data_IF_897843845337
#
_entry.id   IF_897843845337
#
_cell.length_a   1.000
_cell.length_b   1.000
_cell.length_c   1.000
_cell.angle_alpha   90.00
_cell.angle_beta   90.00
_cell.angle_gamma   90.00
#
_symmetry.space_group_name_H-M   'P 1'
#
loop_
_entity.id
_entity.type
_entity.pdbx_description
1 polymer ?
#
# COMPACT_ATOMS: atom_id res chain seq x y z
N UNK A 1 0.30 -27.23 3.06
CA UNK A 1 -0.69 -26.52 3.82
C UNK A 1 -0.12 -24.99 4.72
N UNK A 2 -0.78 -24.33 4.33
CA UNK A 2 -0.79 -22.82 4.99
C UNK A 2 -2.12 -22.83 5.96
N UNK A 3 -1.53 -22.05 7.39
CA UNK A 3 -2.56 -21.55 8.02
C UNK A 3 -2.48 -20.40 8.25
N UNK A 4 -3.60 -19.51 8.39
CA UNK A 4 -3.17 -17.91 8.64
C UNK A 4 -4.76 -17.91 9.72
N UNK A 5 -4.07 -17.19 10.89
CA UNK A 5 -4.99 -17.67 12.01
C UNK A 5 -5.07 -16.17 12.22
N UNK A 6 -6.12 -15.55 12.33
CA UNK A 6 -6.32 -13.98 12.67
C UNK A 6 -6.88 -14.03 13.82
N UNK A 7 -7.00 -12.94 14.70
CA UNK A 7 -7.62 -12.75 15.84
C UNK A 7 -9.03 -12.32 15.75
N UNK A 8 -9.60 -13.17 16.82
CA UNK A 8 -10.80 -13.35 16.77
C UNK A 8 -12.00 -12.64 17.43
N UNK A 9 -11.26 -10.40 16.55
CA UNK A 9 -12.45 -9.72 17.45
C UNK A 9 -13.55 -9.57 17.58
N UNK A 10 -14.43 -10.28 16.60
CA UNK A 10 -15.80 -10.47 16.76
C UNK A 10 -16.20 -10.96 17.89
N UNK A 11 -15.63 -12.08 18.56
CA UNK A 11 -16.09 -12.31 19.88
C UNK A 11 -16.23 -10.94 20.86
N UNK A 12 -15.20 -10.47 21.02
CA UNK A 12 -15.28 -9.38 21.79
C UNK A 12 -16.43 -8.25 21.20
N UNK A 13 -16.31 -7.85 20.19
CA UNK A 13 -16.95 -6.23 19.74
C UNK A 13 -18.53 -6.97 19.08
N UNK A 14 -19.48 -7.12 19.90
CA UNK A 14 -20.58 -7.77 19.31
C UNK A 14 -21.50 -6.51 18.26
N UNK A 15 -22.14 -7.09 17.94
CA UNK A 15 -23.03 -5.88 16.49
C UNK A 15 -23.31 -5.10 17.55
N UNK A 16 -23.85 -4.29 17.35
CA UNK A 16 -24.80 -3.23 17.98
C UNK A 16 -24.64 -2.79 19.29
N UNK A 17 -23.34 -2.96 19.67
CA UNK A 17 -22.76 -2.78 21.20
C UNK A 17 -22.41 -1.64 20.85
N UNK A 18 -21.89 -0.50 21.93
CA UNK A 18 -21.52 0.89 22.26
C UNK A 18 -20.09 0.78 21.06
N UNK A 19 -19.42 -0.30 21.51
CA UNK A 19 -17.52 -0.31 20.17
C UNK A 19 -18.43 -0.86 19.49
N UNK A 20 -18.84 -1.31 18.64
CA UNK A 20 -19.13 -1.97 17.35
C UNK A 20 -19.67 -0.55 16.75
N UNK A 21 -20.37 0.55 17.57
CA UNK A 21 -21.01 1.96 17.14
C UNK A 21 -19.74 2.79 16.52
N UNK A 22 -18.94 2.45 17.68
CA UNK A 22 -17.57 3.48 17.68
C UNK A 22 -16.66 2.88 16.86
N UNK A 23 -16.55 1.98 16.45
CA UNK A 23 -15.52 0.84 15.20
C UNK A 23 -15.97 1.15 13.80
N UNK A 24 -17.34 1.19 14.05
CA UNK A 24 -18.21 1.61 12.48
C UNK A 24 -17.77 3.46 12.13
N UNK A 25 -17.97 3.83 13.16
CA UNK A 25 -17.44 4.98 12.87
C UNK A 25 -16.67 5.58 12.78
N UNK A 26 -15.49 5.38 13.19
CA UNK A 26 -14.12 5.09 12.85
C UNK A 26 -13.35 4.49 11.20
N UNK A 27 -13.89 3.28 11.45
CA UNK A 27 -14.00 2.78 10.19
C UNK A 27 -12.58 2.08 10.21
N UNK A 28 -11.51 2.37 10.60
CA UNK A 28 -10.05 2.23 10.33
C UNK A 28 -9.24 3.31 11.15
N UNK A 29 -8.25 2.07 11.69
CA UNK A 29 -7.35 2.73 12.56
C UNK A 29 -6.43 3.78 11.51
N UNK A 30 -5.89 5.09 12.33
CA UNK A 30 -4.80 5.83 11.55
C UNK A 30 -3.45 5.61 11.88
N UNK A 31 -3.04 5.34 10.62
CA UNK A 31 -1.42 5.04 11.27
C UNK A 31 -0.52 6.55 10.78
N UNK A 32 0.12 7.31 11.68
CA UNK A 32 0.76 8.65 11.68
C UNK A 32 1.95 8.32 12.01
N UNK A 33 3.24 8.70 11.65
CA UNK A 33 4.40 8.86 11.92
C UNK A 33 4.71 8.65 13.79
N UNK A 34 5.30 7.72 14.31
CA UNK A 34 5.23 7.85 16.37
C UNK A 34 4.01 7.56 16.28
N UNK A 35 2.90 7.66 16.08
CA UNK A 35 1.49 7.56 16.05
C UNK A 35 0.33 6.62 15.97
N UNK A 36 -0.05 5.86 16.21
CA UNK A 36 -1.63 5.44 16.15
C UNK A 36 -2.59 5.76 16.79
N UNK A 37 -4.02 6.30 16.07
CA UNK A 37 -4.69 6.51 16.19
C UNK A 37 -5.84 5.30 16.01
N UNK A 38 -5.93 4.38 16.97
CA UNK A 38 -6.32 2.90 16.49
C UNK A 38 -8.64 3.17 16.82
N UNK A 39 -8.45 2.29 15.68
CA UNK A 39 -9.94 1.56 15.40
C UNK A 39 -10.87 1.81 16.91
N UNK A 40 -9.97 0.48 17.58
CA UNK A 40 -10.26 -0.29 18.59
C UNK A 40 -9.60 -0.37 19.95
N UNK A 41 -10.46 0.78 21.27
CA UNK A 41 -9.33 0.72 22.09
C UNK A 41 -8.20 -0.15 22.36
N UNK A 42 -7.25 0.24 23.33
CA UNK A 42 -5.97 -0.63 23.18
C UNK A 42 -5.87 -1.70 24.19
N UNK A 43 -6.59 -1.66 24.95
CA UNK A 43 -7.09 -2.71 26.01
C UNK A 43 -7.89 -4.06 24.78
N UNK A 44 -8.03 -3.56 23.89
CA UNK A 44 -8.48 -5.04 22.51
C UNK A 44 -7.69 -5.00 22.10
N UNK A 45 -7.13 -4.03 21.11
CA UNK A 45 -5.98 -3.81 20.19
C UNK A 45 -4.72 -4.08 20.11
N UNK A 46 -4.02 -3.76 21.76
CA UNK A 46 -2.83 -4.48 22.24
C UNK A 46 -3.01 -5.45 23.29
N UNK A 47 -3.97 -5.73 24.12
CA UNK A 47 -3.92 -6.62 24.74
C UNK A 47 -4.81 -7.95 24.13
N UNK A 48 -6.32 -8.08 24.42
CA UNK A 48 -7.07 -9.16 24.42
C UNK A 48 -6.99 -9.74 22.53
N UNK A 49 -6.76 -8.59 22.21
CA UNK A 49 -6.56 -9.41 20.80
C UNK A 49 -5.21 -9.23 19.93
N UNK A 50 -4.64 -9.14 20.45
CA UNK A 50 -2.98 -8.89 20.03
C UNK A 50 -2.36 -10.56 20.40
N UNK A 51 -1.98 -11.71 19.23
CA UNK A 51 -1.65 -12.56 19.22
C UNK A 51 0.07 -12.61 20.00
N UNK A 52 0.14 -12.98 21.34
CA UNK A 52 0.99 -12.15 21.95
C UNK A 52 1.72 -13.60 21.98
N UNK A 53 3.10 -14.01 22.22
CA UNK A 53 4.23 -14.96 22.52
C UNK A 53 3.14 -15.78 23.67
N UNK A 54 3.41 -17.13 23.72
CA UNK A 54 3.07 -18.22 24.55
C UNK A 54 1.89 -17.92 25.78
N UNK A 55 0.55 -16.88 24.97
CA UNK A 55 -0.38 -16.64 25.50
C UNK A 55 -1.44 -17.64 24.44
N UNK A 56 -2.65 -17.88 25.22
CA UNK A 56 -3.80 -18.63 24.32
C UNK A 56 -4.17 -17.37 23.98
N UNK A 57 -5.02 -17.59 22.42
CA UNK A 57 -5.84 -16.63 21.50
C UNK A 57 -6.85 -16.95 21.23
N UNK A 58 -8.15 -16.58 21.07
CA UNK A 58 -9.41 -16.83 19.98
C UNK A 58 -8.90 -16.51 18.54
N UNK A 59 -8.80 -17.23 17.69
CA UNK A 59 -9.10 -16.85 16.09
C UNK A 59 -9.81 -17.25 15.28
N UNK A 60 -10.15 -16.60 14.30
CA UNK A 60 -10.49 -17.38 12.89
C UNK A 60 -9.23 -17.99 12.24
N UNK A 61 -9.21 -19.13 11.94
CA UNK A 61 -8.12 -19.75 10.82
C UNK A 61 -8.90 -19.86 9.41
N UNK A 62 -7.84 -19.66 8.61
CA UNK A 62 -7.86 -20.30 7.60
C UNK A 62 -7.22 -21.14 6.79
N UNK A 63 -7.32 -22.46 6.94
CA UNK A 63 -6.61 -23.49 6.65
C UNK A 63 -6.82 -23.40 4.79
N UNK A 64 -5.66 -23.81 4.26
CA UNK A 64 -5.52 -23.71 2.89
C UNK A 64 -4.64 -25.02 2.31
N UNK A 65 -5.01 -25.69 1.82
CA UNK A 65 -3.96 -26.95 0.69
C UNK A 65 -4.21 -26.77 -0.69
N UNK A 66 -2.33 -26.88 -1.09
CA UNK A 66 -1.99 -26.06 -2.68
C UNK A 66 -0.62 -27.72 -2.11
N UNK A 67 -1.07 -27.53 -4.10
CA UNK A 67 -0.31 -28.37 -4.61
C UNK A 67 1.34 -27.73 -4.62
N UNK A 68 2.25 -27.96 -5.28
CA UNK A 68 3.47 -27.67 -5.82
C UNK A 68 3.95 -26.33 -6.18
N UNK A 69 2.88 -25.96 -7.40
CA UNK A 69 3.03 -25.04 -8.27
C UNK A 69 1.89 -23.68 -7.75
N UNK A 70 1.20 -23.80 -5.96
CA UNK A 70 0.46 -23.24 -5.69
C UNK A 70 -1.46 -22.71 -6.03
N UNK A 71 -1.31 -23.68 -6.47
CA UNK A 71 -3.37 -24.27 -6.74
C UNK A 71 -3.77 -24.36 -5.60
N UNK A 72 -4.80 -23.87 -5.14
CA UNK A 72 -5.84 -24.71 -4.44
C UNK A 72 -6.32 -25.93 -4.64
N UNK A 73 -5.65 -26.98 -3.34
CA UNK A 73 -6.41 -28.40 -3.60
C UNK A 73 -7.31 -28.09 -2.20
N UNK A 74 -7.61 -27.58 -1.38
CA UNK A 74 -8.79 -27.14 -0.32
C UNK A 74 -8.77 -26.14 0.47
N UNK A 75 -10.15 -25.62 0.87
CA UNK A 75 -9.91 -24.77 2.09
C UNK A 75 -10.99 -25.02 2.88
N UNK A 76 -11.01 -24.29 4.54
CA UNK A 76 -11.43 -24.24 5.60
C UNK A 76 -11.19 -23.28 6.38
N UNK A 77 -12.43 -22.57 6.62
CA UNK A 77 -12.45 -21.63 7.57
C UNK A 77 -12.99 -21.72 9.05
N UNK A 78 -12.42 -21.36 10.31
CA UNK A 78 -12.99 -22.08 11.47
C UNK A 78 -12.74 -21.49 12.69
N UNK A 79 -13.28 -21.49 13.50
CA UNK A 79 -12.72 -20.65 15.48
C UNK A 79 -11.87 -21.73 15.57
N UNK A 80 -10.87 -21.06 16.10
CA UNK A 80 -9.70 -21.92 16.42
C UNK A 80 -8.86 -21.18 17.83
N UNK A 81 -7.99 -21.94 19.10
CA UNK A 81 -7.58 -21.33 19.85
C UNK A 81 -5.97 -21.46 19.08
N UNK A 82 -5.30 -20.63 19.40
CA UNK A 82 -3.89 -20.46 18.82
C UNK A 82 -3.10 -20.40 20.15
N UNK A 83 -1.83 -20.68 20.18
CA UNK A 83 -0.41 -20.15 21.31
C UNK A 83 0.62 -19.96 20.25
N UNK A 84 0.77 -18.63 20.19
CA UNK A 84 1.63 -17.92 19.34
C UNK A 84 3.62 -18.65 19.78
N UNK A 85 3.82 -19.02 19.19
CA UNK A 85 5.29 -19.65 19.78
C UNK A 85 6.68 -18.56 19.98
N UNK A 86 6.60 -17.97 19.07
CA UNK A 86 7.22 -17.13 18.61
C UNK A 86 6.72 -15.53 18.24
N UNK A 87 7.03 -14.29 18.40
CA UNK A 87 7.04 -13.16 18.03
C UNK A 87 8.28 -12.38 17.13
N UNK A 88 7.92 -12.78 16.01
CA UNK A 88 8.77 -12.30 14.53
C UNK A 88 8.82 -10.63 14.66
N UNK A 89 9.62 -9.97 14.49
CA UNK A 89 10.00 -8.64 13.50
C UNK A 89 10.58 -8.87 12.42
N UNK A 90 9.68 -7.85 11.33
CA UNK A 90 9.99 -7.96 9.72
C UNK A 90 11.57 -7.45 10.00
N UNK A 91 12.69 -6.78 10.63
CA UNK A 91 13.82 -6.78 10.90
C UNK A 91 14.51 -8.14 10.48
N UNK A 92 13.89 -8.34 11.70
CA UNK A 92 14.80 -9.92 12.34
C UNK A 92 14.78 -10.89 11.29
N UNK A 93 13.50 -10.98 10.63
CA UNK A 93 13.16 -11.70 9.13
C UNK A 93 14.15 -11.92 7.96
N UNK A 94 13.95 -10.19 8.05
CA UNK A 94 14.97 -9.55 6.77
C UNK A 94 16.21 -10.26 6.83
N UNK A 95 16.96 -9.68 8.10
CA UNK A 95 18.38 -10.25 8.45
C UNK A 95 18.56 -11.86 8.30
N UNK A 96 17.33 -12.81 8.75
CA UNK A 96 17.81 -14.23 8.00
C UNK A 96 17.44 -14.46 7.52
N UNK A 97 16.99 -14.01 6.01
CA UNK A 97 16.98 -14.05 4.51
C UNK A 97 18.20 -13.57 4.10
N UNK A 98 18.68 -12.05 4.49
CA UNK A 98 19.85 -11.94 3.77
C UNK A 98 21.22 -12.92 4.24
N UNK A 99 21.63 -13.44 5.11
CA UNK A 99 22.31 -13.95 6.16
C UNK A 99 22.42 -15.29 6.46
N UNK A 100 21.58 -15.92 5.92
CA UNK A 100 20.89 -17.31 6.65
C UNK A 100 20.89 -17.50 8.16
N UNK A 101 21.01 -16.48 8.87
CA UNK A 101 21.79 -17.28 10.28
C UNK A 101 20.62 -15.67 11.01
N UNK A 102 20.11 -16.04 12.51
CA UNK A 102 19.64 -15.18 13.44
C UNK A 102 20.18 -16.04 14.68
N UNK A 103 20.50 -15.62 15.55
CA UNK A 103 20.42 -15.75 16.89
C UNK A 103 19.73 -15.91 17.70
N UNK A 104 18.44 -15.97 17.77
CA UNK A 104 17.49 -15.50 18.35
C UNK A 104 16.22 -16.66 17.83
N UNK A 105 16.30 -16.88 16.75
CA UNK A 105 15.59 -18.19 15.93
C UNK A 105 15.96 -19.54 16.28
N UNK A 106 14.59 -20.36 16.55
CA UNK A 106 15.40 -21.94 17.01
C UNK A 106 15.38 -22.27 15.87
N UNK A 107 15.62 -23.49 15.41
CA UNK A 107 16.16 -24.47 13.84
C UNK A 107 14.85 -24.55 13.55
N UNK A 108 13.85 -24.51 14.15
CA UNK A 108 12.41 -25.03 13.42
C UNK A 108 11.66 -23.37 13.24
N UNK A 109 11.88 -22.64 13.90
CA UNK A 109 11.37 -21.46 13.18
C UNK A 109 12.43 -21.25 11.91
N UNK A 110 13.68 -21.34 11.58
CA UNK A 110 14.27 -20.96 10.89
C UNK A 110 13.78 -21.93 9.36
N UNK A 111 13.57 -23.05 9.81
CA UNK A 111 12.74 -24.04 8.49
C UNK A 111 11.45 -23.55 8.19
N UNK A 112 10.71 -23.12 9.45
CA UNK A 112 9.57 -22.46 8.70
C UNK A 112 9.87 -20.95 7.84
N UNK A 113 10.90 -20.23 8.21
CA UNK A 113 10.29 -19.03 8.09
C UNK A 113 11.50 -19.51 6.11
N UNK A 114 12.39 -20.56 5.54
CA UNK A 114 12.75 -20.49 4.65
C UNK A 114 11.44 -21.50 3.52
N UNK A 115 10.35 -22.34 4.50
CA UNK A 115 9.53 -22.57 3.61
C UNK A 115 8.86 -21.66 3.00
N UNK A 116 8.44 -21.13 4.39
CA UNK A 116 7.03 -19.72 4.14
C UNK A 116 7.80 -18.66 3.02
N UNK A 117 9.27 -18.74 2.87
CA UNK A 117 9.81 -17.59 1.73
C UNK A 117 9.36 -18.58 0.42
N UNK A 118 9.83 -19.60 0.12
CA UNK A 118 9.91 -20.36 -1.13
C UNK A 118 8.52 -20.51 -1.80
N UNK A 119 7.39 -20.51 -0.36
CA UNK A 119 6.03 -20.81 -1.01
C UNK A 119 5.34 -19.87 -1.33
N UNK A 120 5.73 -18.68 -0.69
CA UNK A 120 5.40 -16.59 -1.54
C UNK A 120 5.78 -16.56 -2.54
N UNK A 121 7.00 -17.24 -2.79
CA UNK A 121 7.48 -16.41 -3.87
C UNK A 121 6.61 -17.37 -4.87
N UNK A 122 6.31 -18.61 -4.80
CA UNK A 122 5.36 -19.21 -5.65
C UNK A 122 3.50 -18.63 -5.92
N UNK A 123 3.49 -17.93 -4.67
CA UNK A 123 2.08 -17.57 -4.67
C UNK A 123 2.33 -16.26 -5.77
N UNK A 124 3.20 -15.71 -5.20
CA UNK A 124 3.72 -14.39 -5.70
C UNK A 124 3.59 -14.58 -7.60
N UNK A 125 4.31 -15.88 -8.01
CA UNK A 125 4.33 -16.00 -9.30
C UNK A 125 3.34 -16.35 -10.14
N UNK A 126 2.14 -17.09 -9.11
CA UNK A 126 1.08 -17.46 -9.67
C UNK A 126 0.11 -15.89 -9.73
N UNK A 127 0.64 -15.37 -9.07
CA UNK A 127 -0.92 -14.07 -9.13
C UNK A 127 -0.06 -13.24 -9.97
N UNK A 128 1.53 -12.86 -10.50
CA UNK A 128 1.99 -12.38 -11.71
C UNK A 128 1.65 -12.71 -12.74
N UNK A 129 1.27 -13.98 -12.63
CA UNK A 129 0.68 -14.70 -14.43
C UNK A 129 -0.70 -14.55 -14.58
N UNK A 130 -1.19 -14.37 -13.28
CA UNK A 130 -2.86 -14.11 -13.46
C UNK A 130 -3.31 -12.53 -13.88
N UNK A 131 -1.87 -11.82 -13.92
CA UNK A 131 -1.68 -10.56 -14.32
C UNK A 131 -2.11 -9.68 -12.71
N UNK A 132 -1.54 -10.22 -11.85
CA UNK A 132 -1.79 -9.20 -10.85
C UNK A 132 -0.57 -7.62 -11.03
N UNK A 133 -0.80 -6.93 -10.67
CA UNK A 133 0.13 -5.59 -11.20
C UNK A 133 0.90 -5.40 -10.19
N UNK A 134 2.54 -5.85 -9.64
CA UNK A 134 2.92 -5.49 -8.78
C UNK A 134 4.38 -4.10 -8.21
N UNK A 135 3.69 -2.79 -7.27
CA UNK A 135 4.46 -2.03 -7.63
C UNK A 135 5.51 -1.83 -6.18
N UNK A 136 6.25 -1.61 -6.46
CA UNK A 136 7.87 -1.18 -5.93
C UNK A 136 8.07 0.45 -6.19
N UNK A 137 7.32 0.64 -5.25
CA UNK A 137 7.24 2.67 -4.52
C UNK A 137 8.19 2.92 -3.53
N UNK A 138 8.88 3.73 -3.22
CA UNK A 138 9.53 4.14 -1.95
C UNK A 138 8.44 4.93 -1.36
N UNK A 139 8.54 4.47 0.26
CA UNK A 139 7.92 5.53 1.03
C UNK A 139 8.78 6.19 2.10
N UNK A 140 8.31 7.37 2.38
CA UNK A 140 8.94 7.71 3.39
C UNK A 140 9.31 7.35 5.05
N UNK A 141 10.73 6.76 5.37
CA UNK A 141 10.62 6.61 6.71
C UNK A 141 11.29 7.54 7.23
N UNK A 142 10.45 7.64 8.61
CA UNK A 142 11.01 8.79 9.43
C UNK A 142 11.53 7.93 11.13
N UNK A 143 12.75 8.74 10.82
CA UNK A 143 14.22 8.47 12.38
C UNK A 143 13.81 9.44 13.28
N UNK A 144 13.33 8.67 14.33
CA UNK A 144 13.68 9.56 15.85
C UNK A 144 14.70 9.04 17.04
N UNK A 145 15.03 10.27 17.32
CA UNK A 145 15.96 9.90 18.51
C UNK A 145 15.10 9.75 19.54
N UNK A 146 15.95 9.18 21.25
CA UNK A 146 15.46 8.92 22.08
C UNK A 146 14.52 9.45 23.08
N UNK A 147 14.36 11.05 22.04
CA UNK A 147 13.54 11.92 23.06
C UNK A 147 12.47 12.34 22.44
N UNK A 148 12.38 11.87 21.10
CA UNK A 148 11.20 11.89 20.05
C UNK A 148 11.39 13.34 18.76
N UNK A 149 12.43 13.88 18.84
CA UNK A 149 12.77 14.78 18.22
C UNK A 149 12.93 13.95 16.66
N UNK A 150 12.68 14.34 15.84
CA UNK A 150 12.90 13.45 14.04
C UNK A 150 14.63 14.03 13.85
N UNK A 151 14.96 13.12 13.51
CA UNK A 151 16.20 13.23 13.47
C UNK A 151 17.30 12.85 11.89
N UNK A 152 16.15 12.31 11.02
CA UNK A 152 16.30 11.88 9.55
C UNK A 152 14.98 11.39 8.81
N UNK A 153 14.87 11.75 7.34
CA UNK A 153 14.03 11.38 6.54
C UNK A 153 14.36 10.25 5.69
N UNK A 154 14.36 9.03 5.43
CA UNK A 154 15.09 7.74 4.71
C UNK A 154 13.91 7.30 3.44
N UNK A 155 14.84 6.97 2.35
CA UNK A 155 13.89 5.84 1.45
C UNK A 155 13.42 4.89 1.86
N UNK A 156 12.38 4.16 2.24
CA UNK A 156 12.16 2.32 2.59
C UNK A 156 11.70 1.92 1.34
N UNK A 157 11.92 0.94 1.15
CA UNK A 157 11.23 -0.09 0.39
C UNK A 157 10.72 -1.13 1.24
N UNK A 158 9.31 -2.30 0.66
CA UNK A 158 8.77 -3.20 1.19
C UNK A 158 9.94 -4.23 1.17
N UNK A 159 10.14 -4.47 2.16
CA UNK A 159 11.21 -5.85 2.52
C UNK A 159 10.73 -7.21 1.82
N UNK A 160 11.24 -7.95 1.87
CA UNK A 160 10.51 -9.62 1.75
C UNK A 160 10.32 -10.59 2.61
N UNK A 161 9.96 -10.14 4.03
CA UNK A 161 9.71 -9.99 4.88
C UNK A 161 7.99 -9.90 4.78
N UNK A 162 8.22 -8.71 4.64
CA UNK A 162 6.85 -7.79 4.29
C UNK A 162 5.90 -8.48 3.53
N UNK A 163 6.63 -8.71 2.36
CA UNK A 163 5.92 -8.98 0.91
C UNK A 163 5.40 -11.03 1.06
N UNK A 164 6.45 -11.57 1.89
CA UNK A 164 5.81 -12.68 2.44
C UNK A 164 4.73 -12.65 3.47
N UNK A 165 4.53 -12.21 4.29
CA UNK A 165 3.33 -11.92 4.46
C UNK A 165 1.51 -11.30 4.11
N UNK A 166 2.12 -10.21 2.96
CA UNK A 166 1.49 -9.67 2.31
C UNK A 166 0.96 -11.00 1.08
N UNK A 167 1.53 -11.70 0.90
CA UNK A 167 1.15 -13.16 0.12
C UNK A 167 0.28 -13.63 0.46
N UNK A 168 0.51 -13.89 2.08
CA UNK A 168 -0.38 -15.37 2.41
C UNK A 168 -1.54 -14.24 3.24
N UNK A 169 -2.03 -12.85 3.15
CA UNK A 169 -2.70 -12.58 3.70
C UNK A 169 -3.54 -11.93 2.42
N UNK A 170 -3.63 -11.97 1.41
CA UNK A 170 -3.71 -12.20 -0.03
C UNK A 170 -4.75 -13.04 -0.49
N UNK A 171 -3.73 -14.41 -0.11
CA UNK A 171 -4.21 -15.35 -0.51
C UNK A 171 -5.40 -15.98 0.31
N UNK A 172 -5.21 -15.66 1.45
CA UNK A 172 -6.72 -16.10 2.56
C UNK A 172 -7.45 -14.71 2.60
N UNK A 173 -7.69 -13.76 2.14
CA UNK A 173 -8.51 -13.07 1.62
C UNK A 173 -9.25 -13.40 0.49
N UNK A 174 -8.82 -13.84 -0.59
CA UNK A 174 -9.08 -14.40 -1.62
C UNK A 174 -10.40 -16.09 -1.41
N UNK A 175 -9.26 -16.71 -0.50
CA UNK A 175 -10.01 -17.91 -0.21
C UNK A 175 -11.12 -18.02 0.18
N UNK A 176 -11.57 -17.09 1.67
CA UNK A 176 -12.67 -16.45 2.25
C UNK A 176 -13.82 -15.95 1.79
N UNK A 177 -13.26 -14.95 0.38
CA UNK A 177 -14.28 -14.66 -0.64
C UNK A 177 -14.73 -15.30 -1.09
N UNK A 178 -13.83 -16.24 -1.72
CA UNK A 178 -15.10 -17.47 -2.84
C UNK A 178 -15.62 -18.32 -1.63
N UNK A 179 -15.01 -18.79 -0.68
CA UNK A 179 -16.31 -18.95 0.60
C UNK A 179 -17.72 -18.60 1.10
N UNK A 180 -17.07 -17.60 1.12
CA UNK A 180 -17.95 -16.32 1.34
C UNK A 180 -19.28 -16.41 0.26
N UNK A 181 -18.51 -16.81 -0.85
CA UNK A 181 -19.62 -16.28 -2.20
C UNK A 181 -20.72 -17.65 -2.11
N UNK A 182 -19.67 -18.96 -2.24
CA UNK A 182 -20.25 -20.30 -2.14
C UNK A 182 -21.51 -20.45 -0.87
N UNK A 183 -21.05 -19.57 0.40
CA UNK A 183 -22.32 -19.64 1.06
C UNK A 183 -23.14 -18.71 1.17
N UNK A 184 -23.28 -17.65 -0.04
CA UNK A 184 -24.06 -16.68 -0.04
C UNK A 184 -24.33 -15.82 1.45
N UNK A 185 -22.93 -15.75 1.65
CA UNK A 185 -23.43 -14.57 2.78
C UNK A 185 -22.61 -13.08 2.71
N UNK A 186 -23.48 -12.66 3.24
CA UNK A 186 -23.65 -11.31 2.97
C UNK A 186 -22.30 -10.47 3.76
N UNK A 187 -21.54 -9.67 2.56
CA UNK A 187 -19.96 -9.33 3.22
C UNK A 187 -19.59 -7.97 2.11
N UNK A 188 -18.92 -6.99 2.30
CA UNK A 188 -18.78 -6.13 2.05
C UNK A 188 -17.39 -6.71 0.81
N UNK A 189 -17.25 -6.24 -0.08
CA UNK A 189 -15.86 -6.74 -1.11
C UNK A 189 -15.02 -5.73 -1.44
N UNK A 190 -13.95 -5.63 -1.45
CA UNK A 190 -13.14 -4.86 -1.76
C UNK A 190 -12.67 -4.79 -3.27
N UNK A 191 -13.83 -4.02 -3.88
CA UNK A 191 -13.69 -3.95 -5.57
C UNK A 191 -12.92 -2.77 -6.08
N UNK A 192 -12.08 -3.29 -7.07
CA UNK A 192 -11.38 -2.16 -7.67
C UNK A 192 -11.34 -2.18 -9.31
N UNK A 193 -12.23 -1.08 -9.73
CA UNK A 193 -12.70 -1.08 -11.04
C UNK A 193 -11.08 -1.16 -11.93
N UNK A 194 -11.57 -1.46 -13.37
CA UNK A 194 -10.13 -0.95 -14.30
C UNK A 194 -10.03 0.37 -14.49
N UNK A 195 -8.98 0.88 -14.46
CA UNK A 195 -8.63 2.35 -15.35
C UNK A 195 -9.70 2.89 -16.18
N UNK A 196 -9.65 4.15 -16.01
CA UNK A 196 -11.17 5.15 -16.51
C UNK A 196 -10.77 5.27 -18.50
N UNK A 197 -11.10 4.96 -19.40
CA UNK A 197 -10.51 5.16 -20.66
C UNK A 197 -9.90 6.15 -20.45
N UNK A 198 -9.87 7.42 -20.35
CA UNK A 198 -9.57 9.00 -20.50
C UNK A 198 -7.85 8.52 -19.64
N UNK A 199 -7.87 8.32 -18.67
CA UNK A 199 -6.82 7.62 -18.18
C UNK A 199 -5.92 6.96 -18.54
N UNK A 200 -6.38 5.92 -19.30
CA UNK A 200 -5.41 5.20 -20.20
C UNK A 200 -5.02 5.47 -21.25
N UNK A 201 -5.65 6.54 -22.12
CA UNK A 201 -4.96 7.06 -23.04
C UNK A 201 -4.30 8.40 -23.02
N UNK A 202 -4.41 9.07 -21.45
CA UNK A 202 -2.89 9.77 -21.18
C UNK A 202 -2.20 9.06 -20.73
N UNK A 203 -1.82 8.00 -20.23
CA UNK A 203 -0.84 7.33 -20.04
C UNK A 203 -0.15 6.49 -21.24
N UNK A 204 -0.84 6.18 -22.28
CA UNK A 204 -0.72 5.80 -23.27
C UNK A 204 0.23 6.56 -23.89
N UNK A 205 0.13 7.83 -24.35
CA UNK A 205 0.72 9.24 -24.33
C UNK A 205 1.61 9.63 -23.80
N UNK A 206 1.94 9.39 -22.93
CA UNK A 206 3.41 9.44 -21.47
C UNK A 206 4.28 8.21 -21.94
N UNK A 207 3.83 7.12 -22.50
CA UNK A 207 4.63 6.02 -22.96
C UNK A 207 5.62 6.25 -24.57
N UNK A 208 4.31 6.75 -25.18
CA UNK A 208 4.94 6.91 -26.41
C UNK A 208 5.88 8.48 -26.70
N UNK A 209 5.91 9.46 -25.65
CA UNK A 209 6.79 10.60 -25.42
C UNK A 209 7.83 9.99 -24.68
N UNK A 210 8.22 8.89 -24.56
CA UNK A 210 9.49 8.47 -23.79
C UNK A 210 10.47 7.81 -24.48
N UNK A 211 9.55 7.39 -25.80
CA UNK A 211 9.95 6.42 -27.45
C UNK A 211 9.41 5.39 -27.19
N UNK A 212 8.36 4.88 -26.07
CA UNK A 212 8.14 3.01 -25.73
C UNK A 212 6.89 3.00 -26.02
N UNK A 213 6.81 1.86 -26.39
CA UNK A 213 5.46 1.22 -27.24
C UNK A 213 4.71 0.94 -26.38
N UNK A 214 3.35 1.62 -26.18
CA UNK A 214 2.20 1.30 -25.11
C UNK A 214 1.73 0.09 -25.44
N UNK A 215 1.62 -0.78 -24.64
CA UNK A 215 0.67 -1.87 -24.69
C UNK A 215 -0.81 -1.85 -24.82
N UNK A 216 -1.96 -2.55 -25.09
CA UNK A 216 -3.59 -2.31 -24.94
C UNK A 216 -3.62 -1.68 -23.86
N UNK A 217 -3.20 -1.93 -22.38
CA UNK A 217 -3.59 -1.32 -21.02
C UNK A 217 -5.16 -1.83 -20.71
N UNK A 218 -5.27 -3.02 -21.14
CA UNK A 218 -6.98 -3.17 -20.96
C UNK A 218 -6.70 -4.83 -19.68
N UNK A 219 -5.31 -5.04 -19.56
CA UNK A 219 -5.67 -6.13 -18.48
C UNK A 219 -4.47 -6.03 -17.92
N UNK A 220 -4.56 -6.44 -16.45
CA UNK A 220 -2.94 -6.32 -15.51
C UNK A 220 -1.52 -6.61 -15.81
N UNK A 221 -1.79 -7.95 -17.11
CA UNK A 221 -0.70 -8.34 -17.71
C UNK A 221 0.08 -6.98 -18.40
N UNK A 222 -1.64 -6.60 -19.65
CA UNK A 222 -0.26 -5.16 -20.21
C UNK A 222 0.43 -4.42 -19.32
N UNK A 223 0.03 -3.90 -18.00
CA UNK A 223 0.65 -3.01 -17.02
C UNK A 223 2.18 -3.47 -16.85
N UNK A 224 2.20 -5.25 -17.27
CA UNK A 224 3.57 -5.90 -15.68
C UNK A 224 4.18 -6.12 -17.18
N UNK A 225 4.01 -6.29 -18.98
CA UNK A 225 4.69 -5.94 -19.56
C UNK A 225 5.24 -4.62 -19.96
N UNK A 226 4.22 -3.66 -19.24
CA UNK A 226 5.56 -1.74 -19.37
C UNK A 226 6.36 -1.79 -18.42
N UNK A 227 5.86 -2.54 -17.17
CA UNK A 227 6.86 -2.61 -16.31
C UNK A 227 8.06 -3.23 -16.54
N UNK A 228 8.08 -4.24 -17.35
CA UNK A 228 9.31 -5.28 -17.34
C UNK A 228 10.44 -4.56 -18.60
N UNK A 229 9.65 -3.90 -19.77
CA UNK A 229 10.28 -2.90 -20.63
C UNK A 229 11.00 -2.11 -19.88
N UNK A 230 10.61 -1.58 -18.73
CA UNK A 230 11.44 -0.69 -17.65
C UNK A 230 12.79 -0.80 -16.79
N UNK A 231 12.10 -1.79 -16.41
CA UNK A 231 12.76 -2.63 -15.53
C UNK A 231 14.62 -2.44 -15.57
N UNK A 232 15.21 -1.93 -14.60
CA UNK A 232 16.78 -1.41 -13.62
C UNK A 232 16.80 -0.15 -14.33
N UNK A 233 15.76 0.58 -15.51
CA UNK A 233 15.85 1.89 -16.54
C UNK A 233 15.64 2.87 -14.89
N UNK A 234 16.83 4.11 -14.90
CA UNK A 234 16.42 5.55 -14.64
C UNK A 234 14.75 5.65 -14.20
N UNK A 235 13.97 5.55 -15.42
CA UNK A 235 12.84 6.05 -16.03
C UNK A 235 11.45 5.29 -14.84
N UNK A 236 11.95 3.85 -14.95
CA UNK A 236 10.88 2.94 -14.16
C UNK A 236 10.23 3.33 -12.35
N UNK A 237 10.73 4.15 -11.67
CA UNK A 237 9.80 5.01 -10.81
C UNK A 237 8.96 5.55 -11.26
N UNK A 238 9.43 6.07 -12.06
CA UNK A 238 8.53 7.33 -12.37
C UNK A 238 6.98 7.02 -13.64
N UNK A 239 7.48 5.71 -14.54
CA UNK A 239 6.41 5.10 -14.68
C UNK A 239 5.60 4.22 -13.82
N UNK A 240 6.26 3.61 -12.72
CA UNK A 240 5.27 3.03 -11.90
C UNK A 240 4.28 3.98 -11.30
N UNK A 241 4.90 5.09 -11.02
CA UNK A 241 4.00 6.45 -10.38
C UNK A 241 2.77 6.86 -11.54
N UNK A 242 3.10 7.24 -12.67
CA UNK A 242 2.25 7.12 -13.67
C UNK A 242 1.22 5.87 -13.80
N UNK A 243 1.69 5.05 -13.94
CA UNK A 243 0.85 3.64 -13.97
C UNK A 243 -0.37 3.89 -12.76
N UNK A 244 0.18 4.05 -11.21
CA UNK A 244 -0.39 3.81 -9.96
C UNK A 244 -1.60 5.18 -10.49
N UNK A 245 -1.16 6.17 -10.72
CA UNK A 245 -1.91 7.46 -10.96
C UNK A 245 -2.38 7.23 -12.12
N UNK A 246 -2.68 6.25 -13.13
CA UNK A 246 -4.11 6.10 -13.64
C UNK A 246 -4.64 5.20 -13.58
N UNK A 247 -4.65 4.25 -11.93
CA UNK A 247 -5.34 3.24 -11.67
C UNK A 247 -6.58 3.95 -10.72
N UNK A 248 -7.78 3.07 -10.87
CA UNK A 248 -8.73 3.61 -10.14
C UNK A 248 -9.12 3.53 -8.70
N UNK A 249 -8.96 4.23 -7.83
CA UNK A 249 -9.17 3.29 -6.35
C UNK A 249 -10.42 2.33 -6.12
N UNK A 250 -9.45 1.92 -5.21
CA UNK A 250 -10.31 0.59 -4.45
C UNK A 250 -11.65 1.39 -3.79
N UNK A 251 -12.77 0.43 -3.68
CA UNK A 251 -13.62 0.90 -2.84
C UNK A 251 -14.20 -0.52 -2.31
N UNK A 252 -14.91 -0.19 -0.55
CA UNK A 252 -15.25 -1.26 -0.59
C UNK A 252 -17.32 -1.07 -1.01
N UNK A 253 -18.03 -2.37 -0.97
CA UNK A 253 -19.11 -2.59 -1.57
C UNK A 253 -19.36 -4.10 -1.24
N UNK A 254 -21.52 -3.95 -1.53
CA UNK A 254 -21.79 -5.08 -0.97
C UNK A 254 -22.19 -5.71 -1.83
N UNK A 255 -21.61 -5.67 -3.17
CA UNK A 255 -21.81 -6.10 -4.54
C UNK A 255 -20.09 -6.51 -5.40
N UNK A 256 -20.45 -7.70 -5.52
CA UNK A 256 -18.93 -8.03 -5.95
C UNK A 256 -18.28 -7.41 -7.23
N UNK A 257 -17.69 -6.63 -7.87
CA UNK A 257 -17.06 -6.30 -9.12
C UNK A 257 -15.54 -7.10 -9.47
N UNK A 258 -14.92 -7.69 -8.62
CA UNK A 258 -13.72 -8.03 -8.31
C UNK A 258 -12.62 -7.40 -8.20
N UNK A 259 -11.36 -6.99 -8.33
CA UNK A 259 -9.98 -6.42 -8.02
C UNK A 259 -9.02 -6.27 -9.02
N UNK A 260 -9.30 -5.24 -9.87
CA UNK A 260 -8.35 -5.38 -11.19
C UNK A 260 -6.50 -5.26 -10.77
N UNK A 261 -6.50 -4.73 -9.91
CA UNK A 261 -4.70 -4.87 -9.86
C UNK A 261 -4.00 -5.90 -9.41
N UNK A 262 -5.16 -6.85 -8.07
CA UNK A 262 -4.66 -8.39 -8.06
C UNK A 262 -5.00 -9.32 -9.00
N UNK A 263 -5.81 -8.53 -10.04
CA UNK A 263 -6.13 -9.96 -10.73
C UNK A 263 -7.19 -10.89 -10.04
N UNK A 264 -8.08 -10.11 -9.08
CA UNK A 264 -8.78 -11.55 -8.08
C UNK A 264 -9.94 -10.91 -8.54
N UNK A 265 -11.04 -12.30 -8.63
CA UNK A 265 -12.56 -12.26 -9.07
C UNK A 265 -13.40 -12.29 -7.10
N UNK A 266 -12.74 -12.84 -6.63
CA UNK A 266 -13.20 -12.90 -5.21
C UNK A 266 -12.49 -11.91 -4.31
N UNK A 267 -12.54 -10.85 -3.88
CA UNK A 267 -11.71 -10.67 -3.04
C UNK A 267 -12.48 -9.58 -2.01
N UNK A 268 -12.04 -10.00 -0.68
CA UNK A 268 -12.90 -8.92 0.26
C UNK A 268 -11.21 -8.74 1.32
N UNK A 269 -11.65 -8.17 2.72
CA UNK A 269 -10.60 -7.62 3.57
C UNK A 269 -11.31 -9.21 4.80
N UNK A 270 -10.14 -9.74 5.27
CA UNK A 270 -10.67 -10.78 6.37
C UNK A 270 -9.62 -10.59 7.25
N UNK A 271 -8.46 -10.12 7.03
CA UNK A 271 -6.92 -10.45 7.53
C UNK A 271 -6.67 -9.33 8.92
N UNK A 272 -7.43 -8.33 8.80
CA UNK A 272 -7.47 -7.07 9.66
C UNK A 272 -8.53 -6.74 10.72
N UNK A 273 -9.18 -7.31 11.45
CA UNK A 273 -10.41 -7.01 11.79
C UNK A 273 -9.94 -5.91 12.99
N UNK A 274 -9.20 -5.87 13.66
CA UNK A 274 -8.63 -4.86 14.26
C UNK A 274 -7.99 -3.75 14.22
N UNK A 275 -7.99 -3.43 12.92
CA UNK A 275 -8.00 -2.44 12.50
C UNK A 275 -8.75 -1.77 11.21
N UNK A 276 -9.56 -2.35 10.58
CA UNK A 276 -10.68 -2.36 9.47
C UNK A 276 -12.07 -2.95 10.20
N UNK A 277 -12.94 -1.99 10.09
CA UNK A 277 -14.31 -2.29 10.16
C UNK A 277 -14.73 -3.69 9.27
N UNK A 278 -14.88 -2.94 7.78
CA UNK A 278 -14.78 -4.61 6.68
C UNK A 278 -14.36 -5.61 7.43
N UNK A 279 -13.37 -5.74 8.06
CA UNK A 279 -13.13 -7.11 8.39
C UNK A 279 -13.62 -7.62 9.22
N UNK A 280 -14.13 -7.12 10.39
CA UNK A 280 -14.98 -7.24 11.38
C UNK A 280 -16.54 -7.47 11.13
N UNK A 281 -16.56 -7.38 9.96
CA UNK A 281 -17.98 -7.48 9.54
C UNK A 281 -18.10 -9.00 8.80
N UNK A 282 -17.34 -9.32 7.85
CA UNK A 282 -16.60 -10.42 7.86
C UNK A 282 -16.48 -11.78 8.83
N UNK A 283 -15.78 -11.12 9.94
CA UNK A 283 -16.20 -12.72 10.87
C UNK A 283 -17.14 -12.55 11.39
N UNK A 284 -18.11 -11.65 11.33
CA UNK A 284 -19.60 -12.20 11.96
C UNK A 284 -20.42 -12.82 11.03
N UNK A 285 -20.06 -12.33 9.97
CA UNK A 285 -21.25 -13.32 8.63
C UNK A 285 -20.49 -14.81 8.69
N UNK A 286 -19.24 -14.87 9.30
CA UNK A 286 -18.09 -16.40 9.22
C UNK A 286 -19.29 -16.71 10.86
N UNK A 287 -19.32 -15.95 11.94
CA UNK A 287 -19.88 -16.43 13.08
C UNK A 287 -21.18 -16.65 12.88
N UNK A 288 -22.10 -15.89 12.35
CA UNK A 288 -23.82 -16.35 12.00
C UNK A 288 -23.68 -17.66 11.33
N UNK A 289 -22.99 -17.62 10.12
CA UNK A 289 -23.02 -19.03 9.62
C UNK A 289 -23.61 -20.09 10.15
N UNK A 290 -22.07 -20.23 11.59
CA UNK A 290 -21.19 -21.86 11.59
C UNK A 290 -22.83 -21.13 12.78
N UNK A 291 -23.01 -20.68 13.39
CA UNK A 291 -24.80 -20.93 14.66
C UNK A 291 -25.81 -20.78 13.81
N UNK A 292 -25.62 -21.34 12.49
CA UNK A 292 -27.12 -21.00 11.51
C UNK A 292 -28.02 -19.60 11.93
N UNK A 293 -27.51 -18.76 12.26
CA UNK A 293 -28.19 -17.39 12.66
C UNK A 293 -28.68 -16.83 11.19
N UNK A 294 -29.50 -16.15 11.23
CA UNK A 294 -30.44 -15.34 9.93
C UNK A 294 -28.80 -14.33 9.90
N UNK A 295 -28.00 -14.41 8.85
CA UNK A 295 -27.36 -12.95 8.08
C UNK A 295 -27.62 -12.02 8.84
N UNK A 296 -26.97 -10.75 8.92
CA UNK A 296 -27.01 -9.15 8.53
C UNK A 296 -27.24 -8.99 7.29
N UNK A 297 -28.27 -7.89 6.78
CA UNK A 297 -28.30 -7.44 5.33
C UNK A 297 -27.41 -6.30 5.99
N UNK A 298 -26.49 -6.21 4.85
CA UNK A 298 -25.53 -5.04 4.34
C UNK A 298 -26.15 -3.93 3.59
N UNK A 299 -26.25 -2.77 4.18
CA UNK A 299 -26.74 -1.55 2.88
C UNK A 299 -25.61 -1.01 2.27
N UNK A 300 -26.06 -0.94 1.38
CA UNK A 300 -24.80 0.02 0.16
C UNK A 300 -23.62 1.09 1.05
N UNK A 301 -25.14 1.91 1.99
CA UNK A 301 -23.95 3.18 2.26
C UNK A 301 -23.23 2.60 3.08
N UNK A 302 -22.95 1.52 3.84
CA UNK A 302 -22.07 0.53 4.75
C UNK A 302 -20.44 0.50 3.69
N UNK A 303 -20.43 0.39 2.61
CA UNK A 303 -19.64 0.14 1.88
C UNK A 303 -18.87 1.39 2.13
N UNK A 304 -20.18 2.72 1.29
CA UNK A 304 -19.13 3.83 0.90
C UNK A 304 -18.70 4.20 2.20
N UNK A 305 -19.37 4.89 3.32
CA UNK A 305 -18.73 5.25 5.06
C UNK A 305 -17.77 4.37 5.20
N UNK A 306 -17.41 2.86 4.63
CA UNK A 306 -15.47 2.71 5.14
C UNK A 306 -15.05 2.81 3.72
N UNK A 307 -15.29 3.11 2.70
CA UNK A 307 -14.02 3.66 1.72
C UNK A 307 -14.17 4.90 1.93
N UNK A 308 -15.18 6.18 2.27
CA UNK A 308 -14.61 7.31 2.43
C UNK A 308 -13.72 7.76 4.79
N UNK A 309 -14.13 6.81 5.22
CA UNK A 309 -12.84 6.80 6.11
C UNK A 309 -11.52 6.22 6.19
N UNK A 310 -11.68 4.83 4.99
CA UNK A 310 -10.48 4.65 4.58
C UNK A 310 -9.70 5.76 3.81
N UNK A 311 -10.18 6.34 3.11
CA UNK A 311 -9.80 8.05 2.17
C UNK A 311 -9.22 8.83 3.38
N UNK A 312 -9.85 9.50 4.17
CA UNK A 312 -9.92 10.36 5.07
C UNK A 312 -8.58 9.90 5.95
N UNK A 313 -8.48 8.91 6.66
CA UNK A 313 -7.20 7.97 7.01
C UNK A 313 -6.54 8.53 6.46
N UNK A 314 -6.02 8.06 4.86
CA UNK A 314 -4.75 8.03 4.23
C UNK A 314 -4.46 9.69 3.85
N UNK A 315 -5.42 10.50 3.83
CA UNK A 315 -5.10 11.80 3.63
C UNK A 315 -4.52 12.57 4.58
N UNK A 316 -4.97 12.26 6.18
CA UNK A 316 -4.79 12.54 7.37
C UNK A 316 -2.85 12.32 7.37
N UNK A 317 -2.78 10.66 7.13
CA UNK A 317 -1.50 10.24 6.95
C UNK A 317 -0.34 10.96 6.12
N UNK A 318 -0.88 11.17 4.66
CA UNK A 318 -0.02 11.89 3.68
C UNK A 318 0.07 13.45 4.13
N UNK A 319 -1.01 14.49 4.74
CA UNK A 319 -0.40 15.58 5.23
C UNK A 319 0.41 15.54 6.43
N UNK A 320 0.06 15.00 7.68
CA UNK A 320 0.73 14.58 8.79
C UNK A 320 2.56 14.02 8.07
N UNK A 321 2.65 13.25 6.73
CA UNK A 321 4.27 13.37 6.73
C UNK A 321 4.61 14.48 6.29
N UNK A 322 3.77 15.22 5.02
CA UNK A 322 3.81 16.68 4.49
C UNK A 322 4.50 17.84 5.68
N UNK A 323 3.75 17.60 6.45
CA UNK A 323 4.03 18.55 7.88
C UNK A 323 5.49 17.97 8.46
N UNK A 324 5.36 17.05 8.60
CA UNK A 324 7.04 16.27 9.65
C UNK A 324 8.61 16.80 8.08
N UNK A 325 7.88 16.03 7.17
CA UNK A 325 8.96 16.78 5.64
C UNK A 325 9.42 17.84 6.29
N UNK A 326 8.51 19.36 6.12
CA UNK A 326 8.24 20.91 6.07
C UNK A 326 9.00 21.24 7.30
N UNK A 327 8.77 20.74 8.31
CA UNK A 327 9.27 20.68 9.99
C UNK A 327 10.85 20.53 9.71
N UNK A 328 10.65 19.44 9.20
CA UNK A 328 12.21 18.43 9.64
C UNK A 328 13.18 19.86 8.20
N UNK A 329 12.67 19.69 6.84
CA UNK A 329 13.57 20.76 6.10
C UNK A 329 14.03 22.21 6.66
N UNK A 330 13.50 22.71 7.87
CA UNK A 330 13.69 24.02 7.99
C UNK A 330 15.14 24.33 8.58
N UNK A 331 15.64 23.01 9.11
CA UNK A 331 17.22 23.31 9.04
C UNK A 331 18.13 23.47 7.58
N UNK A 332 17.64 23.13 6.76
CA UNK A 332 17.94 23.07 5.47
C UNK A 332 17.78 24.14 4.22
N UNK A 333 17.25 25.88 5.13
CA UNK A 333 17.04 26.40 3.90
C UNK A 333 18.03 27.08 3.34
N UNK A 334 17.82 27.46 2.00
CA UNK A 334 18.94 27.83 1.50
C UNK A 334 20.43 26.61 1.08
N UNK A 335 19.87 25.67 1.09
CA UNK A 335 20.61 24.63 0.76
C UNK A 335 20.23 23.81 -0.35
N UNK A 336 21.77 23.56 -1.16
CA UNK A 336 21.99 22.94 -2.73
C UNK A 336 21.19 21.67 -2.41
N UNK A 337 20.51 20.92 -3.54
CA UNK A 337 20.75 19.51 -3.25
C UNK A 337 20.41 18.66 -4.55
N UNK A 338 21.03 17.71 -4.98
CA UNK A 338 20.44 16.81 -6.04
C UNK A 338 19.07 16.25 -5.73
N UNK A 339 18.15 16.50 -7.47
CA UNK A 339 17.22 15.85 -7.40
C UNK A 339 16.74 15.31 -8.35
N UNK A 340 15.81 14.27 -8.92
CA UNK A 340 15.08 14.11 -9.95
C UNK A 340 13.71 14.90 -10.45
N UNK A 341 13.99 15.10 -10.97
CA UNK A 341 12.28 15.64 -11.38
C UNK A 341 10.94 13.67 -11.46
N UNK A 342 9.88 14.23 -10.23
CA UNK A 342 9.26 13.30 -10.02
C UNK A 342 7.80 13.82 -10.69
N UNK A 343 7.79 14.82 -10.95
CA UNK A 343 6.25 15.02 -11.96
C UNK A 343 6.10 16.92 -12.69
N UNK A 344 5.14 17.06 -12.78
CA UNK A 344 4.90 18.36 -13.74
C UNK A 344 3.36 18.90 -13.35
N UNK A 345 3.18 19.70 -13.33
CA UNK A 345 1.96 20.13 -13.24
C UNK A 345 2.14 21.96 -14.63
N UNK A 346 1.14 22.68 -14.86
CA UNK A 346 1.03 23.43 -15.62
C UNK A 346 1.31 24.91 -14.85
N UNK A 347 2.16 24.86 -13.61
CA UNK A 347 2.48 26.01 -12.61
C UNK A 347 4.09 25.87 -12.64
N UNK A 348 4.41 24.16 -12.72
CA UNK A 348 6.33 23.93 -12.40
C UNK A 348 6.48 22.65 -12.56
N UNK A 349 7.49 22.16 -11.83
CA UNK A 349 8.20 21.03 -11.29
C UNK A 349 8.07 20.29 -10.44
N UNK A 350 7.46 18.97 -10.01
CA UNK A 350 7.72 19.16 -8.55
C UNK A 350 9.30 18.03 -8.66
N UNK A 351 10.14 17.93 -7.82
CA UNK A 351 11.73 17.50 -7.86
C UNK A 351 11.71 16.44 -6.49
N UNK A 352 12.24 15.15 -5.88
CA UNK A 352 12.25 14.33 -5.52
C UNK A 352 13.64 14.50 -4.90
N UNK A 353 14.22 14.46 -3.82
CA UNK A 353 15.41 14.58 -2.97
C UNK A 353 15.57 13.07 -2.68
N UNK A 354 16.59 12.68 -2.20
CA UNK A 354 16.67 10.70 -1.95
C UNK A 354 16.94 11.42 -0.54
N UNK A 355 18.10 12.37 -0.16
CA UNK A 355 18.66 12.35 1.72
C UNK A 355 18.60 13.75 1.60
N UNK A 356 17.56 14.22 2.51
CA UNK A 356 16.16 13.46 2.89
C UNK A 356 15.38 13.11 2.85
N UNK A 357 14.70 12.10 2.27
CA UNK A 357 13.82 12.30 1.20
C UNK A 357 12.68 12.82 1.21
N UNK A 358 12.50 13.27 0.57
CA UNK A 358 11.18 14.55 0.30
C UNK A 358 11.03 14.99 -1.12
N UNK A 359 9.63 15.04 -1.18
CA UNK A 359 9.53 16.40 -2.37
C UNK A 359 8.72 17.28 -2.85
N UNK A 360 9.33 18.23 -3.57
CA UNK A 360 8.77 19.64 -3.36
C UNK A 360 8.69 20.04 -4.48
N UNK A 361 8.05 21.45 -4.79
CA UNK A 361 7.85 22.22 -6.05
C UNK A 361 8.54 23.17 -6.64
N UNK A 362 8.62 23.15 -7.82
CA UNK A 362 9.86 23.86 -7.93
C UNK A 362 8.97 25.09 -10.01
N UNK A 363 8.59 26.04 -9.13
CA UNK A 363 7.99 26.73 -10.34
C UNK A 363 8.86 27.54 -11.48
N UNK A 364 7.72 27.20 -12.44
CA UNK A 364 8.71 27.42 -13.87
C UNK A 364 9.32 28.54 -14.02
N UNK A 365 9.16 29.98 -13.06
CA UNK A 365 9.24 31.16 -13.13
C UNK A 365 10.90 31.17 -12.58
N UNK A 366 11.29 30.03 -11.37
CA UNK A 366 12.37 29.81 -10.74
C UNK A 366 13.55 29.13 -11.65
N UNK A 367 13.17 28.90 -12.83
CA UNK A 367 14.50 28.80 -13.88
C UNK A 367 14.87 29.68 -14.66
N UNK A 368 16.29 30.20 -14.25
CA UNK A 368 16.56 31.57 -14.74
C UNK A 368 16.69 31.25 -16.62
N UNK A 369 16.52 32.44 -17.51
CA UNK A 369 16.38 32.50 -18.66
C UNK A 369 16.14 31.45 -19.47
N UNK A 370 14.79 30.64 -19.33
CA UNK A 370 14.27 29.77 -19.75
C UNK A 370 12.81 30.25 -19.31
N UNK A 371 11.44 30.11 -20.54
CA UNK A 371 10.16 29.97 -20.30
C UNK A 371 9.97 28.98 -20.55
N UNK A 372 8.88 27.75 -19.79
CA UNK A 372 8.13 26.40 -19.69
C UNK A 372 6.83 26.58 -20.62
N UNK A 373 6.11 25.92 -20.86
CA UNK A 373 4.89 25.42 -21.13
C UNK A 373 4.53 24.25 -21.07
N UNK A 374 3.46 23.82 -20.42
CA UNK A 374 3.05 22.38 -20.25
C UNK A 374 1.94 22.39 -21.59
N UNK A 375 2.53 21.19 -22.26
CA UNK A 375 1.58 20.32 -23.40
C UNK A 375 0.72 19.80 -22.67
N UNK A 376 -0.60 20.24 -22.73
CA UNK A 376 -1.66 19.45 -22.41
C UNK A 376 -1.51 18.07 -23.01
N UNK A 377 -1.90 18.37 -24.63
CA UNK A 377 -1.53 17.34 -25.46
C UNK A 377 -0.39 16.47 -25.19
N UNK A 378 0.35 16.53 -25.21
CA UNK A 378 1.38 15.63 -25.08
C UNK A 378 1.90 14.93 -23.59
N UNK A 379 0.95 15.59 -22.50
CA UNK A 379 1.65 15.97 -21.22
C UNK A 379 3.16 15.97 -21.20
N UNK A 380 3.87 16.62 -21.55
CA UNK A 380 5.28 17.06 -21.81
C UNK A 380 5.11 18.82 -20.73
N UNK A 381 6.62 18.98 -20.54
CA UNK A 381 6.74 20.18 -20.50
C UNK A 381 8.11 20.95 -21.79
N UNK A 382 7.73 21.81 -22.11
CA UNK A 382 8.74 22.30 -23.52
C UNK A 382 9.36 23.75 -23.00
N UNK A 383 10.58 23.69 -22.40
CA UNK A 383 11.34 24.66 -22.54
C UNK A 383 11.31 25.93 -24.42
N UNK A 384 10.67 27.47 -24.02
CA UNK A 384 10.17 27.80 -25.15
C UNK A 384 11.41 28.41 -26.37
N UNK A 385 12.79 28.49 -24.94
CA UNK A 385 13.90 29.21 -25.79
C UNK A 385 14.73 28.15 -26.39
N UNK A 386 15.18 27.03 -25.77
CA UNK A 386 16.35 25.98 -26.28
C UNK A 386 15.48 24.72 -26.69
N UNK A 387 13.68 24.86 -26.75
CA UNK A 387 13.10 23.56 -27.19
C UNK A 387 13.11 22.37 -26.85
N UNK A 388 14.06 22.31 -24.98
CA UNK A 388 14.23 21.21 -24.48
C UNK A 388 13.20 20.33 -23.63
N UNK A 389 12.80 19.04 -23.97
CA UNK A 389 11.86 18.54 -23.42
C UNK A 389 12.00 17.94 -22.24
N UNK A 390 11.56 18.48 -21.16
CA UNK A 390 11.80 17.73 -19.59
C UNK A 390 11.10 16.37 -19.69
N UNK A 391 11.95 15.60 -18.59
CA UNK A 391 11.79 14.12 -18.47
C UNK A 391 11.64 14.06 -16.92
N UNK A 392 10.65 13.21 -16.81
CA UNK A 392 10.36 12.42 -15.38
C UNK A 392 11.71 11.94 -15.59
N UNK A 393 12.45 11.38 -14.25
CA UNK A 393 13.62 11.07 -13.43
C UNK A 393 14.91 11.65 -13.82
N UNK A 394 14.86 12.91 -14.91
CA UNK A 394 16.08 14.02 -15.53
C UNK A 394 16.62 14.36 -13.85
N UNK A 395 17.64 14.36 -13.58
CA UNK A 395 18.59 14.85 -12.56
C UNK A 395 18.66 16.12 -12.68
N UNK A 396 18.27 16.97 -11.60
CA UNK A 396 18.91 18.51 -11.70
C UNK A 396 18.95 18.83 -10.03
N UNK A 397 20.17 20.09 -10.16
CA UNK A 397 20.22 20.78 -8.99
C UNK A 397 19.60 21.49 -8.18
N UNK A 398 19.08 21.77 -7.37
CA UNK A 398 18.20 22.29 -7.17
C UNK A 398 18.35 23.20 -5.14
N UNK A 399 17.80 24.34 -4.94
CA UNK A 399 18.34 25.12 -3.35
C UNK A 399 16.73 24.90 -3.14
N UNK A 400 16.46 24.67 -1.68
CA UNK A 400 15.26 25.32 -0.63
C UNK A 400 15.14 26.71 -0.34
N UNK A 401 14.33 27.30 -1.07
CA UNK A 401 14.21 28.82 -1.32
C UNK A 401 13.20 29.38 -0.24
N UNK A 402 12.13 28.48 -0.31
CA UNK A 402 10.93 28.44 1.12
C UNK A 402 10.19 27.43 1.18
N UNK A 403 9.89 27.81 2.49
CA UNK A 403 9.02 26.20 3.19
C UNK A 403 7.38 26.96 3.55
N UNK A 404 6.61 26.63 2.72
CA UNK A 404 4.69 27.02 2.79
C UNK A 404 4.37 26.62 3.92
N UNK A 405 5.04 27.01 5.15
CA UNK A 405 3.96 25.75 6.59
C UNK A 405 2.14 25.80 6.99
N UNK A 406 1.45 26.61 5.81
CA UNK A 406 0.20 26.75 5.96
C UNK A 406 -0.40 25.41 4.68
N UNK A 407 0.74 25.65 3.65
CA UNK A 407 0.32 24.06 3.01
C UNK A 407 0.92 22.99 2.87
N UNK A 408 2.10 23.14 3.85
CA UNK A 408 3.01 22.27 4.10
C UNK A 408 4.02 21.34 3.04
N UNK A 409 4.10 22.64 1.81
CA UNK A 409 4.52 22.59 0.73
C UNK A 409 6.23 23.00 0.91
N UNK A 410 7.27 22.02 0.07
CA UNK A 410 8.49 22.52 -0.15
C UNK A 410 9.01 23.65 -1.57
N UNK A 411 9.55 24.65 -1.31
CA UNK A 411 9.83 25.35 -2.73
C UNK A 411 11.03 25.68 -2.87
N UNK A 412 11.31 25.06 -4.11
CA UNK A 412 12.90 25.25 -4.61
C UNK A 412 12.84 26.22 -5.69
N UNK A 413 14.17 26.47 -6.15
CA UNK A 413 14.80 27.20 -7.25
C UNK A 413 15.66 26.18 -7.57
N UNK A 414 15.43 26.86 -9.20
CA UNK A 414 16.79 25.83 -9.96
C UNK A 414 18.00 26.35 -9.65
N UNK A 415 19.37 25.48 -9.62
CA UNK A 415 20.44 25.80 -9.86
C UNK A 415 21.33 25.08 -10.85
N UNK A 416 20.95 24.08 -11.16
CA UNK A 416 21.96 23.57 -12.44
C UNK A 416 21.11 22.24 -13.38
N UNK A 417 21.46 21.88 -14.51
CA UNK A 417 20.88 20.55 -14.78
C UNK A 417 22.05 19.75 -14.03
N UNK A 418 21.78 18.54 -13.49
CA UNK A 418 22.89 17.66 -13.16
C UNK A 418 23.10 16.95 -14.25
N UNK A 419 24.46 17.02 -15.25
CA UNK A 419 24.98 16.05 -16.28
C UNK A 419 25.27 15.02 -16.33
#
# INVERSE_FOLDING_TARGET
RLLVSIADVSHYVRASSPLDKEAQRRGTSVYLPGRCIPMLPEALSNELCSLKAAQDRLTLTAEMLFDSKGNSLGFKVYPSVIKVRARLTYEQVEIFFQTGQNPVFDPATCDLLTLSRGFAQVLREKRNKRGAIDFSLPEPRFEWDKNGVLIGIHQSFQSEAMKLIEQFMLEANEQVGLFCTEQKLPVLWRNHPPPLPAKKEALKQLIWNLNLKPPPLETGMDYNLLLAQVQGQEMQPFIQIALLRSMSLAKYGNRRTGHFGLAAEYYLHFTSPIRRYPDLLVHRALHDHWANRPAAKLGAQLGDDASDREAAAKICERETNRLLQCNFMTAYLGQAFKAHISGFNRAGIYVEIAEPYVEGFMPFSAVPNERFFFDDQSNQVIAKRSNRKLRLGEKVQVILTKLDQERNELNFSWVAWDR
#
